data_IF_251122716334
#
_entry.id   IF_251122716334
#
_cell.length_a   1.000
_cell.length_b   1.000
_cell.length_c   1.000
_cell.angle_alpha   90.00
_cell.angle_beta   90.00
_cell.angle_gamma   90.00
#
_symmetry.space_group_name_H-M   'P 1'
#
loop_
_entity.id
_entity.type
_entity.pdbx_description
1 polymer ?
#
# COMPACT_ATOMS: atom_id res chain seq x y z
N UNK A 1 -14.96 22.54 10.45
CA UNK A 1 -13.34 22.52 10.08
C UNK A 1 -12.41 21.98 11.01
N UNK A 2 -11.63 20.84 10.59
CA UNK A 2 -10.59 20.31 11.63
C UNK A 2 -9.32 21.00 11.09
N UNK A 3 -8.24 20.98 11.71
CA UNK A 3 -6.94 21.34 10.98
C UNK A 3 -5.97 22.76 11.82
N UNK A 4 -4.90 23.22 11.35
CA UNK A 4 -4.28 24.24 12.02
C UNK A 4 -5.16 25.72 12.22
N UNK A 5 -4.67 26.21 12.88
CA UNK A 5 -5.19 27.95 13.52
C UNK A 5 -4.86 28.62 12.38
N UNK A 6 -4.31 28.52 11.23
CA UNK A 6 -4.15 29.08 10.06
C UNK A 6 -5.81 29.68 9.18
N UNK A 7 -6.67 28.66 9.07
CA UNK A 7 -8.09 28.51 8.87
C UNK A 7 -8.83 30.27 9.82
N UNK A 8 -8.25 30.51 10.81
CA UNK A 8 -8.59 31.71 11.18
C UNK A 8 -7.79 33.00 10.77
N UNK A 9 -6.66 32.31 9.83
CA UNK A 9 -6.02 33.97 9.97
C UNK A 9 -6.70 35.13 9.19
N UNK A 10 -6.81 35.97 9.18
CA UNK A 10 -7.72 37.14 8.35
C UNK A 10 -6.95 37.41 7.93
N UNK A 11 -5.27 37.34 7.34
CA UNK A 11 -4.63 37.92 6.52
C UNK A 11 -4.66 37.01 4.74
N UNK A 12 -4.98 35.63 5.18
CA UNK A 12 -5.23 34.63 4.36
C UNK A 12 -5.99 35.28 3.03
N UNK A 13 -5.82 34.61 1.67
CA UNK A 13 -6.96 34.44 0.51
C UNK A 13 -8.65 34.01 0.81
N UNK A 14 -8.48 33.03 1.81
CA UNK A 14 -9.44 32.53 2.44
C UNK A 14 -9.42 31.96 4.22
N UNK A 15 -10.41 32.55 4.92
CA UNK A 15 -10.57 32.67 6.47
C UNK A 15 -11.91 32.32 6.75
N UNK A 16 -12.54 31.78 7.61
CA UNK A 16 -13.61 30.89 7.98
C UNK A 16 -13.84 31.60 9.33
N UNK A 17 -15.38 31.75 9.70
CA UNK A 17 -15.59 32.61 11.43
C UNK A 17 -15.32 31.18 12.30
N UNK A 18 -14.79 32.34 13.59
CA UNK A 18 -14.47 30.90 14.12
C UNK A 18 -15.58 29.82 14.78
N UNK A 19 -16.70 30.44 14.40
CA UNK A 19 -17.82 29.32 15.03
C UNK A 19 -17.94 27.91 13.77
N UNK A 20 -17.22 27.88 12.87
CA UNK A 20 -17.33 26.99 11.57
C UNK A 20 -15.59 26.54 12.30
N UNK A 21 -14.91 26.73 13.17
CA UNK A 21 -13.28 26.02 13.13
C UNK A 21 -13.79 24.97 14.38
N UNK A 22 -13.14 23.69 14.11
CA UNK A 22 -13.00 22.51 15.19
C UNK A 22 -12.04 22.32 16.05
N UNK A 23 -11.27 22.91 15.79
CA UNK A 23 -9.59 22.74 15.94
C UNK A 23 -8.43 21.68 15.77
N UNK A 24 -7.98 20.90 15.92
CA UNK A 24 -6.79 20.13 15.83
C UNK A 24 -7.84 18.70 15.52
N UNK A 25 -7.59 18.04 14.78
CA UNK A 25 -8.63 16.53 15.08
C UNK A 25 -7.07 15.62 14.91
N UNK A 26 -6.81 14.39 15.64
CA UNK A 26 -5.95 13.48 15.67
C UNK A 26 -6.33 12.10 14.89
N UNK A 27 -5.50 11.84 14.44
CA UNK A 27 -5.64 10.44 13.85
C UNK A 27 -6.69 9.37 14.05
N UNK A 28 -6.65 9.08 15.51
CA UNK A 28 -7.86 8.16 16.17
C UNK A 28 -9.09 8.59 15.79
N UNK A 29 -9.30 9.69 15.73
CA UNK A 29 -10.69 10.81 16.17
C UNK A 29 -10.96 10.62 14.52
N UNK A 30 -10.44 10.76 13.43
CA UNK A 30 -10.97 10.75 12.67
C UNK A 30 -11.52 9.75 11.61
N UNK A 31 -11.25 8.52 11.67
CA UNK A 31 -12.36 7.68 11.01
C UNK A 31 -13.91 7.87 11.71
N UNK A 32 -13.73 8.50 12.74
CA UNK A 32 -15.15 8.18 13.46
C UNK A 32 -15.77 9.81 12.78
N UNK A 33 -15.35 10.40 12.60
CA UNK A 33 -15.72 12.04 12.29
C UNK A 33 -16.09 11.16 10.58
N UNK A 34 -15.30 10.96 9.98
CA UNK A 34 -15.88 10.80 8.39
C UNK A 34 -16.83 10.13 8.29
N UNK A 35 -16.73 8.71 9.28
CA UNK A 35 -18.07 8.12 9.35
C UNK A 35 -19.48 8.32 9.37
N UNK A 36 -19.39 9.19 10.51
CA UNK A 36 -20.62 10.86 11.36
C UNK A 36 -21.08 11.54 10.54
N UNK A 37 -20.66 12.07 9.31
CA UNK A 37 -21.17 13.16 8.55
C UNK A 37 -21.36 12.98 7.60
N UNK A 38 -22.64 14.15 7.04
CA UNK A 38 -23.04 13.24 5.60
C UNK A 38 -22.69 13.84 4.33
N UNK A 39 -21.63 14.24 4.53
CA UNK A 39 -20.81 14.37 3.24
C UNK A 39 -19.10 14.92 3.93
N UNK A 40 -18.16 14.11 3.41
CA UNK A 40 -16.99 14.64 3.88
C UNK A 40 -16.49 15.53 2.36
N UNK A 41 -15.78 16.68 2.13
CA UNK A 41 -15.58 17.95 1.04
C UNK A 41 -14.13 17.61 1.06
N UNK A 42 -13.62 16.78 0.01
CA UNK A 42 -11.87 16.73 -0.51
C UNK A 42 -11.54 17.88 -1.48
N UNK A 43 -10.50 18.61 -1.09
CA UNK A 43 -9.73 19.37 -2.21
C UNK A 43 -8.14 18.78 -2.26
N UNK A 44 -8.19 18.84 -3.92
CA UNK A 44 -6.68 18.03 -4.17
C UNK A 44 -5.97 19.57 -4.53
N UNK A 45 -4.67 19.49 -3.78
CA UNK A 45 -4.08 20.79 -4.76
C UNK A 45 -3.03 20.68 -6.10
N UNK A 46 -3.01 19.34 -6.23
CA UNK A 46 -2.75 18.84 -7.67
C UNK A 46 -3.71 17.97 -8.42
N UNK A 47 -4.10 18.61 -9.36
CA UNK A 47 -5.45 18.68 -10.42
C UNK A 47 -5.09 17.85 -11.91
N UNK A 48 -3.80 17.48 -11.96
CA UNK A 48 -2.94 17.24 -13.17
C UNK A 48 -2.15 15.92 -13.11
N UNK A 49 -1.86 15.28 -12.08
CA UNK A 49 -1.39 14.06 -12.01
C UNK A 49 -2.32 13.12 -12.33
N UNK A 50 -1.68 12.03 -12.53
CA UNK A 50 -2.63 10.67 -12.99
C UNK A 50 -2.25 9.81 -11.70
N UNK A 51 -1.76 10.35 -10.87
CA UNK A 51 -0.91 9.01 -9.39
C UNK A 51 -0.90 9.86 -8.41
N UNK A 52 -1.07 11.35 -8.17
CA UNK A 52 -1.29 11.73 -7.02
C UNK A 52 -2.45 12.03 -6.70
N UNK A 53 -2.94 12.06 -5.84
CA UNK A 53 -3.74 12.11 -4.95
C UNK A 53 -3.72 12.54 -3.70
N UNK A 54 -4.61 12.79 -2.68
CA UNK A 54 -4.66 13.01 -0.66
C UNK A 54 -4.79 11.37 -0.64
N UNK A 55 -3.58 11.26 0.67
CA UNK A 55 -3.85 10.04 1.63
C UNK A 55 -5.57 10.03 2.01
N UNK A 56 -5.86 11.13 2.19
CA UNK A 56 -7.41 11.62 3.11
C UNK A 56 -8.72 10.27 1.83
N UNK A 57 -7.90 10.71 0.94
CA UNK A 57 -8.70 9.90 -0.30
C UNK A 57 -9.38 8.37 0.18
N UNK A 58 -8.29 7.58 0.97
CA UNK A 58 -8.54 6.33 1.39
C UNK A 58 -8.91 6.15 2.41
N UNK A 59 -8.27 7.52 3.38
CA UNK A 59 -8.86 7.29 4.86
C UNK A 59 -9.74 7.21 5.33
N UNK A 60 -10.96 8.40 4.08
CA UNK A 60 -12.55 8.72 4.93
C UNK A 60 -13.15 7.53 4.08
N UNK A 61 -12.58 7.24 2.56
CA UNK A 61 -13.48 5.92 1.95
C UNK A 61 -12.95 4.53 2.88
N UNK A 62 -11.71 4.58 3.34
CA UNK A 62 -12.01 3.20 4.34
C UNK A 62 -12.39 3.16 5.85
N UNK A 63 -12.77 4.77 6.06
CA UNK A 63 -13.87 5.15 6.95
C UNK A 63 -15.25 4.40 6.92
N UNK A 64 -15.62 4.41 5.80
CA UNK A 64 -17.76 4.75 5.58
C UNK A 64 -17.35 5.87 5.24
N UNK A 65 -16.56 6.80 4.68
CA UNK A 65 -17.31 8.28 4.92
C UNK A 65 -18.02 8.13 3.13
N UNK A 66 -19.10 9.18 2.99
CA UNK A 66 -19.14 9.63 2.03
C UNK A 66 -18.48 10.75 1.36
N UNK A 67 -17.83 10.33 0.19
CA UNK A 67 -16.35 11.04 -0.24
C UNK A 67 -17.20 12.04 -1.44
N UNK A 68 -17.35 13.65 -1.29
CA UNK A 68 -17.34 14.02 -2.64
C UNK A 68 -15.80 15.34 -2.48
N UNK A 69 -15.59 15.35 -4.23
CA UNK A 69 -14.06 16.04 -4.65
C UNK A 69 -14.42 16.84 -5.81
N UNK A 70 -13.45 17.43 -6.03
CA UNK A 70 -12.99 17.55 -7.71
C UNK A 70 -12.61 16.29 -8.55
N UNK A 71 -12.47 16.25 -9.49
CA UNK A 71 -12.33 15.31 -10.40
C UNK A 71 -10.92 15.43 -10.42
N UNK A 72 -9.97 14.93 -10.68
CA UNK A 72 -8.17 14.80 -10.94
C UNK A 72 -8.32 13.28 -11.72
N UNK A 73 -7.24 13.46 -12.83
CA UNK A 73 -7.17 11.84 -13.39
C UNK A 73 -6.96 11.18 -12.50
N UNK A 74 -5.91 11.65 -11.32
CA UNK A 74 -5.17 10.08 -10.09
C UNK A 74 -6.52 9.52 -9.75
N UNK A 75 -7.61 10.71 -8.98
CA UNK A 75 -8.67 9.91 -8.52
C UNK A 75 -9.36 8.85 -9.36
N UNK A 76 -9.85 9.56 -11.04
CA UNK A 76 -10.79 8.64 -12.18
C UNK A 76 -9.44 7.35 -11.95
N UNK A 77 -8.04 7.32 -11.92
CA UNK A 77 -7.75 6.12 -12.29
C UNK A 77 -7.84 4.87 -11.02
N UNK A 78 -8.24 5.42 -10.26
CA UNK A 78 -8.53 4.40 -9.21
C UNK A 78 -9.92 4.38 -8.87
N UNK A 79 -10.87 4.73 -9.05
CA UNK A 79 -12.28 5.18 -8.61
C UNK A 79 -13.22 5.53 -9.86
N UNK A 80 -14.38 4.42 -9.61
CA UNK A 80 -15.28 4.98 -10.30
C UNK A 80 -16.51 6.15 -9.95
N UNK A 81 -16.92 7.04 -10.12
CA UNK A 81 -17.68 8.16 -10.12
C UNK A 81 -19.18 7.55 -9.52
N UNK A 82 -20.30 8.70 -8.74
CA UNK A 82 -21.47 7.76 -7.83
C UNK A 82 -21.40 6.45 -7.93
N UNK A 83 -20.42 5.95 -7.29
CA UNK A 83 -20.10 4.07 -7.29
C UNK A 83 -19.60 4.04 -6.02
N UNK A 84 -17.86 4.60 -6.29
CA UNK A 84 -16.51 4.48 -4.88
C UNK A 84 -16.98 5.69 -4.30
N UNK A 85 -16.90 7.02 -4.63
CA UNK A 85 -17.42 8.14 -4.38
C UNK A 85 -17.75 9.09 -5.40
N UNK A 86 -17.73 10.80 -5.19
CA UNK A 86 -18.32 11.36 -6.03
C UNK A 86 -17.48 12.16 -6.25
N UNK A 87 -17.18 13.31 -7.91
CA UNK A 87 -16.57 14.29 -8.13
C UNK A 87 -17.01 15.24 -9.01
N UNK A 88 -16.68 16.27 -8.90
CA UNK A 88 -17.49 17.28 -9.38
C UNK A 88 -16.37 17.79 -10.35
N UNK A 89 -16.56 18.69 -11.60
CA UNK A 89 -15.81 19.20 -12.46
C UNK A 89 -15.86 21.04 -12.42
N UNK A 90 -17.07 21.51 -11.21
CA UNK A 90 -16.96 22.96 -11.21
C UNK A 90 -17.57 23.06 -9.83
N UNK A 91 -17.89 24.22 -9.44
CA UNK A 91 -17.85 24.67 -8.22
C UNK A 91 -19.63 24.61 -8.00
N UNK A 92 -20.16 25.49 -9.20
CA UNK A 92 -21.62 25.15 -9.55
C UNK A 92 -21.91 23.40 -9.19
N UNK A 93 -21.34 22.96 -10.13
CA UNK A 93 -21.69 21.44 -10.17
C UNK A 93 -21.44 21.01 -8.58
N UNK A 94 -20.15 21.36 -7.98
CA UNK A 94 -20.38 21.09 -6.59
C UNK A 94 -21.41 21.43 -5.16
N UNK A 95 -22.23 22.66 -5.58
CA UNK A 95 -23.01 22.80 -4.97
C UNK A 95 -24.05 22.24 -5.58
N UNK A 96 -24.47 21.84 -6.63
CA UNK A 96 -25.56 21.05 -6.65
C UNK A 96 -25.31 19.66 -6.11
N UNK A 97 -24.74 19.00 -6.60
CA UNK A 97 -23.91 17.20 -5.98
C UNK A 97 -24.46 17.68 -4.20
N UNK A 98 -23.55 18.79 -3.78
CA UNK A 98 -24.07 18.75 -2.09
C UNK A 98 -25.78 18.74 -1.67
N UNK A 99 -26.37 19.89 -2.39
CA UNK A 99 -27.70 19.91 -2.41
C UNK A 99 -28.45 18.20 -2.58
N UNK A 100 -28.20 17.83 -3.90
CA UNK A 100 -28.93 16.75 -4.24
C UNK A 100 -28.56 15.23 -3.54
N UNK A 101 -27.05 15.00 -2.40
CA UNK A 101 -26.84 14.25 -1.85
C UNK A 101 -27.31 14.45 -0.18
N UNK A 102 -27.19 15.71 0.12
CA UNK A 102 -28.54 15.97 1.69
C UNK A 102 -29.19 15.15 1.37
N UNK A 103 -30.45 15.63 0.60
CA UNK A 103 -31.33 14.84 0.20
C UNK A 103 -31.59 13.27 0.11
N UNK A 104 -30.35 12.36 -0.48
CA UNK A 104 -30.70 11.21 -0.60
C UNK A 104 -29.90 10.46 0.04
N UNK A 105 -30.13 10.25 1.62
CA UNK A 105 -29.38 9.35 2.48
C UNK A 105 -28.40 8.12 1.92
N UNK A 106 -29.91 7.28 1.96
CA UNK A 106 -29.44 6.03 1.10
C UNK A 106 -28.55 5.82 0.01
N UNK A 107 -28.38 6.83 -0.93
CA UNK A 107 -27.61 6.83 -2.32
C UNK A 107 -26.44 6.94 -1.28
N UNK A 108 -25.84 8.15 -0.85
CA UNK A 108 -24.64 8.35 -0.03
C UNK A 108 -24.32 7.27 0.82
N UNK A 109 -24.96 6.47 1.89
CA UNK A 109 -24.91 5.37 2.37
C UNK A 109 -24.45 4.32 1.45
N UNK A 110 -24.65 3.86 0.28
CA UNK A 110 -24.35 2.89 -0.75
C UNK A 110 -23.24 3.05 -1.25
N UNK A 111 -23.29 4.24 -1.62
CA UNK A 111 -21.79 4.72 -2.28
C UNK A 111 -20.42 4.67 -1.34
N UNK A 112 -20.71 5.14 0.06
CA UNK A 112 -19.71 5.23 1.07
C UNK A 112 -19.45 3.43 1.49
N UNK A 113 -20.35 2.65 1.46
CA UNK A 113 -19.88 1.33 1.56
C UNK A 113 -19.40 0.89 -0.10
N UNK A 114 -19.86 0.81 -1.08
CA UNK A 114 -18.72 0.86 -2.38
C UNK A 114 -17.61 1.20 -1.79
N UNK A 115 -17.22 2.54 -2.02
CA UNK A 115 -15.87 2.98 -1.98
C UNK A 115 -15.16 2.49 -0.67
N UNK A 116 -15.43 2.02 0.46
CA UNK A 116 -14.80 1.35 1.52
C UNK A 116 -14.31 -0.02 0.79
N UNK A 117 -15.09 -0.79 0.59
CA UNK A 117 -14.98 -1.82 0.15
C UNK A 117 -13.69 -2.01 -1.22
N UNK A 118 -14.15 -0.49 -2.07
CA UNK A 118 -12.88 -0.91 -3.21
C UNK A 118 -11.47 -0.45 -2.19
N UNK A 119 -11.43 -0.08 -0.90
CA UNK A 119 -10.28 0.40 -0.45
C UNK A 119 -9.60 -0.80 0.04
N UNK A 120 -10.67 -1.71 0.75
CA UNK A 120 -10.11 -2.83 1.55
C UNK A 120 -9.77 -3.95 1.00
N UNK A 121 -10.94 -4.11 -0.71
CA UNK A 121 -9.72 -4.79 -1.50
C UNK A 121 -8.62 -4.47 -2.15
N UNK A 122 -8.47 -3.46 -2.40
CA UNK A 122 -6.92 -3.34 -3.64
C UNK A 122 -6.35 -2.01 -3.51
N UNK A 123 -6.18 -1.09 -1.98
CA UNK A 123 -6.00 -0.12 -1.94
C UNK A 123 -5.29 -0.40 -0.21
N UNK A 124 -4.95 -1.45 0.47
CA UNK A 124 -4.18 -1.48 1.24
C UNK A 124 -2.81 -1.54 1.39
N UNK A 125 -2.16 -1.17 2.67
CA UNK A 125 -0.59 -1.52 2.01
C UNK A 125 -0.24 -2.60 2.04
N UNK A 126 -0.81 -3.95 2.70
CA UNK A 126 -0.63 -5.36 2.25
C UNK A 126 -0.40 -5.07 1.04
N UNK A 127 -1.53 -4.83 -0.25
CA UNK A 127 -2.26 -4.76 -1.30
C UNK A 127 -0.73 -4.19 -1.90
N UNK A 128 -0.59 -3.33 -1.75
CA UNK A 128 0.74 -2.45 -2.47
C UNK A 128 2.00 -3.17 -2.03
N UNK A 129 2.42 -3.51 -0.74
CA UNK A 129 3.36 -4.51 -0.52
C UNK A 129 3.88 -5.60 -1.38
N UNK A 130 2.15 -6.32 -1.58
CA UNK A 130 2.48 -7.64 -2.47
C UNK A 130 2.72 -7.19 -3.88
N UNK A 131 2.28 -6.29 -4.26
CA UNK A 131 2.58 -5.52 -5.78
C UNK A 131 4.18 -5.29 -6.40
N UNK A 132 4.87 -4.56 -4.79
CA UNK A 132 5.65 -4.32 -4.86
C UNK A 132 7.31 -5.22 -4.84
N UNK A 133 7.14 -5.68 -3.84
CA UNK A 133 8.41 -6.91 -3.17
C UNK A 133 8.92 -7.64 -4.35
N UNK A 134 7.97 -8.13 -5.30
CA UNK A 134 8.59 -8.34 -6.53
C UNK A 134 9.37 -8.22 -7.12
N UNK A 135 9.09 -7.05 -7.87
CA UNK A 135 10.31 -5.94 -8.41
C UNK A 135 11.39 -5.30 -7.66
N UNK A 136 10.95 -5.59 -6.28
CA UNK A 136 12.45 -5.08 -5.67
C UNK A 136 13.42 -6.24 -5.89
N UNK A 137 12.89 -7.33 -5.55
CA UNK A 137 13.91 -8.88 -5.73
C UNK A 137 13.94 -9.06 -6.84
N UNK A 138 13.46 -8.67 -8.34
CA UNK A 138 14.47 -8.85 -9.56
C UNK A 138 15.17 -7.83 -9.28
N UNK A 139 14.84 -6.46 -8.65
CA UNK A 139 15.67 -5.59 -9.32
C UNK A 139 17.77 -5.59 -8.54
N UNK A 140 17.04 -6.24 -7.03
CA UNK A 140 18.29 -6.18 -6.19
C UNK A 140 19.22 -7.52 -6.39
N UNK A 141 18.54 -8.51 -6.89
CA UNK A 141 18.54 -10.04 -6.69
C UNK A 141 18.90 -10.68 -8.57
N UNK A 142 18.50 -9.85 -9.08
CA UNK A 142 18.55 -10.16 -11.01
C UNK A 142 16.83 -11.14 -10.56
N UNK A 143 16.51 -11.61 -11.70
CA UNK A 143 15.50 -12.69 -12.02
C UNK A 143 15.54 -13.40 -10.77
N UNK A 144 14.81 -13.73 -10.59
CA UNK A 144 14.78 -14.77 -9.29
C UNK A 144 14.66 -16.67 -10.06
N UNK A 145 15.68 -16.65 -10.60
CA UNK A 145 15.69 -18.34 -10.80
C UNK A 145 15.58 -19.34 -9.68
N UNK A 146 14.62 -19.94 -9.70
CA UNK A 146 14.24 -20.99 -8.87
C UNK A 146 15.97 -21.72 -8.86
N UNK A 147 16.09 -22.05 -7.91
CA UNK A 147 17.36 -22.98 -8.04
C UNK A 147 17.36 -24.03 -8.68
N UNK A 148 17.98 -24.51 -9.58
CA UNK A 148 17.90 -25.74 -10.45
C UNK A 148 18.66 -26.64 -9.21
N UNK A 149 17.46 -27.22 -8.79
CA UNK A 149 18.19 -28.52 -7.85
C UNK A 149 18.69 -29.68 -8.85
N UNK A 150 19.51 -29.54 -9.56
CA UNK A 150 20.57 -30.71 -10.00
C UNK A 150 20.69 -31.77 -9.15
N UNK A 151 19.71 -33.01 -8.95
CA UNK A 151 20.09 -33.82 -8.21
C UNK A 151 21.37 -34.64 -8.40
N UNK A 152 22.56 -34.44 -8.12
CA UNK A 152 23.74 -35.48 -8.71
C UNK A 152 23.96 -36.48 -8.64
N UNK A 153 23.19 -36.83 -7.27
CA UNK A 153 22.96 -38.63 -7.01
C UNK A 153 22.41 -39.34 -6.47
N UNK A 154 21.30 -40.08 -6.88
CA UNK A 154 19.63 -40.37 -6.13
C UNK A 154 19.95 -40.62 -5.04
N UNK A 155 19.34 -39.63 -4.17
CA UNK A 155 19.41 -39.37 -2.54
C UNK A 155 17.65 -39.56 -2.61
N UNK A 156 17.30 -41.13 -1.97
CA UNK A 156 15.91 -40.89 -1.66
C UNK A 156 15.87 -40.05 -0.13
N UNK A 157 14.63 -39.42 -0.23
CA UNK A 157 14.54 -38.94 1.13
C UNK A 157 13.36 -39.36 1.82
N UNK A 158 13.82 -39.57 2.83
CA UNK A 158 12.82 -40.50 4.06
C UNK A 158 12.08 -39.73 4.68
N UNK A 159 10.78 -40.45 5.00
CA UNK A 159 9.80 -39.49 5.54
C UNK A 159 9.60 -38.77 6.97
N UNK A 160 10.77 -37.89 7.37
CA UNK A 160 10.84 -37.62 8.58
C UNK A 160 10.89 -36.22 8.28
N UNK A 161 10.98 -35.29 7.70
CA UNK A 161 11.00 -33.88 7.22
C UNK A 161 9.37 -33.35 7.56
N UNK A 162 8.67 -32.68 8.78
CA UNK A 162 7.70 -31.97 8.89
C UNK A 162 7.66 -30.80 8.28
N UNK A 163 6.26 -30.43 7.78
CA UNK A 163 6.46 -29.34 6.92
C UNK A 163 6.61 -27.50 7.80
N UNK A 164 7.00 -26.71 7.18
CA UNK A 164 6.63 -25.36 7.14
C UNK A 164 6.77 -25.14 6.15
N UNK A 165 5.77 -24.01 5.40
CA UNK A 165 5.18 -23.84 3.96
C UNK A 165 4.52 -22.15 4.08
N UNK A 166 5.35 -21.50 3.19
CA UNK A 166 5.38 -20.01 2.70
C UNK A 166 4.26 -20.36 1.83
N UNK A 167 2.94 -19.52 1.59
CA UNK A 167 2.49 -19.70 0.43
C UNK A 167 2.56 -18.59 -0.50
N UNK A 168 3.24 -18.64 -1.39
CA UNK A 168 3.69 -17.76 -2.50
C UNK A 168 2.87 -18.15 -3.86
N UNK A 169 2.70 -17.42 -4.82
CA UNK A 169 1.66 -17.70 -6.48
C UNK A 169 2.74 -18.74 -7.02
N UNK A 170 1.65 -19.85 -7.00
CA UNK A 170 2.26 -20.68 -8.07
C UNK A 170 3.27 -22.26 -7.71
N UNK A 171 4.15 -21.59 -6.91
CA UNK A 171 4.94 -22.38 -6.41
C UNK A 171 5.08 -23.42 -6.11
N UNK A 172 4.65 -24.78 -6.15
CA UNK A 172 4.70 -26.35 -5.44
C UNK A 172 5.82 -27.16 -4.90
N UNK A 173 6.20 -25.97 -3.67
CA UNK A 173 7.78 -27.09 -2.64
C UNK A 173 8.98 -26.45 -3.18
N UNK A 174 10.09 -25.69 -2.01
CA UNK A 174 11.08 -25.23 -2.41
C UNK A 174 11.33 -25.77 -0.60
N UNK A 175 12.96 -26.65 -0.68
CA UNK A 175 13.28 -27.32 0.70
C UNK A 175 14.73 -27.08 1.01
N UNK A 176 14.51 -26.42 2.28
CA UNK A 176 16.13 -26.26 3.10
C UNK A 176 16.55 -27.19 3.74
N UNK A 177 17.98 -27.75 3.65
CA UNK A 177 18.46 -28.87 4.47
C UNK A 177 19.58 -28.27 5.65
N UNK A 178 19.88 -28.48 6.56
CA UNK A 178 21.18 -27.69 7.00
C UNK A 178 22.34 -28.88 7.03
N UNK A 179 23.43 -28.75 7.58
CA UNK A 179 24.68 -29.47 7.20
C UNK A 179 25.62 -29.28 8.32
N UNK A 180 26.02 -30.39 8.97
CA UNK A 180 27.39 -30.09 9.92
C UNK A 180 28.84 -30.18 9.40
N UNK A 181 29.12 -29.58 9.71
CA UNK A 181 30.85 -29.41 9.39
C UNK A 181 31.54 -30.35 10.37
N UNK A 182 32.46 -30.70 10.32
CA UNK A 182 34.21 -31.11 10.88
C UNK A 182 35.44 -30.84 10.22
N UNK A 183 36.24 -30.69 10.93
CA UNK A 183 37.19 -29.69 10.83
C UNK A 183 38.85 -30.06 10.55
N UNK A 184 39.26 -29.62 9.68
CA UNK A 184 40.82 -29.27 9.31
C UNK A 184 40.68 -28.34 8.03
N UNK A 185 41.61 -27.30 7.55
CA UNK A 185 43.01 -27.18 8.55
C UNK A 185 44.13 -26.47 6.72
N UNK A 186 44.81 -25.77 7.55
CA UNK A 186 46.00 -25.04 7.03
C UNK A 186 45.81 -24.17 5.75
N UNK A 187 46.76 -22.83 6.41
CA UNK A 187 47.53 -22.01 5.34
C UNK A 187 46.75 -21.03 4.19
N UNK A 188 46.81 -19.77 3.86
CA UNK A 188 46.70 -19.04 3.26
C UNK A 188 46.54 -17.24 3.25
N UNK A 189 46.90 -16.16 2.89
CA UNK A 189 46.53 -14.76 3.39
C UNK A 189 46.17 -14.19 2.00
N UNK A 190 45.35 -13.91 1.74
CA UNK A 190 44.18 -12.93 0.75
C UNK A 190 42.86 -12.22 1.17
N UNK A 191 42.93 -11.59 0.56
CA UNK A 191 42.23 -9.99 1.08
C UNK A 191 40.12 -10.72 1.51
N UNK A 192 40.11 -9.99 2.50
CA UNK A 192 38.97 -9.78 3.39
C UNK A 192 38.02 -9.18 3.19
N UNK A 193 36.80 -9.55 2.64
CA UNK A 193 35.32 -8.89 2.24
C UNK A 193 34.38 -8.75 3.63
N UNK A 194 34.02 -7.95 3.98
CA UNK A 194 32.69 -7.90 4.93
C UNK A 194 31.80 -8.96 5.17
N UNK A 195 32.07 -9.94 6.12
CA UNK A 195 30.67 -11.04 6.26
C UNK A 195 29.31 -11.05 6.82
N UNK A 196 28.37 -10.98 6.44
CA UNK A 196 26.76 -11.40 6.93
C UNK A 196 26.91 -12.51 7.24
N UNK A 197 27.34 -13.02 8.19
CA UNK A 197 26.79 -14.21 9.07
C UNK A 197 25.31 -15.00 8.82
N UNK A 198 25.08 -15.25 7.97
CA UNK A 198 23.68 -16.71 8.44
C UNK A 198 25.07 -17.76 7.52
N UNK A 199 24.36 -18.72 8.75
CA UNK A 199 25.20 -19.91 9.01
C UNK A 199 25.10 -21.25 7.73
N UNK A 200 25.78 -21.37 7.72
CA UNK A 200 27.06 -22.63 6.73
C UNK A 200 25.91 -23.17 5.77
N UNK A 201 26.80 -22.93 4.93
CA UNK A 201 27.29 -23.36 3.50
C UNK A 201 28.04 -22.35 2.58
N UNK A 202 29.43 -22.20 2.07
CA UNK A 202 29.89 -21.61 1.37
C UNK A 202 30.46 -22.12 -0.17
N UNK A 203 29.35 -21.51 -0.98
CA UNK A 203 29.35 -21.46 -2.61
C UNK A 203 30.99 -21.11 -2.91
N UNK A 204 31.49 -21.63 -3.24
CA UNK A 204 32.68 -21.21 -4.32
C UNK A 204 31.99 -20.96 -5.72
N UNK A 205 31.84 -19.93 -5.89
CA UNK A 205 31.68 -19.57 -7.76
C UNK A 205 33.21 -19.49 -8.14
N UNK A 206 33.48 -20.22 -9.36
CA UNK A 206 34.91 -19.82 -9.77
C UNK A 206 34.40 -19.34 -11.32
N UNK A 207 35.06 -17.90 -11.31
CA UNK A 207 34.97 -17.40 -12.65
C UNK A 207 36.16 -18.15 -13.29
N UNK A 208 36.29 -19.24 -14.21
CA UNK A 208 36.43 -19.24 -15.02
C UNK A 208 35.80 -19.50 -16.49
N UNK A 209 34.82 -18.72 -17.12
CA UNK A 209 34.53 -19.16 -18.65
C UNK A 209 35.74 -19.23 -19.49
N UNK A 210 35.17 -19.90 -20.89
CA UNK A 210 36.12 -20.23 -21.43
C UNK A 210 35.65 -19.61 -23.08
#
# INVERSE_FOLDING_TARGET
IYGNEWWLDRSRPFSIEPRFYGGYLDSESLPAVCASVPIVLGLHSVTTSSTMMSMRTFEILGSGGFFLTQWTPAIESMFTNHYHLVWSKSAEETLDLVNYYLAHPDLREKIALQGQREVYERHTYHKRIESFLPLMAERLYGPLVAPTVQNPRGIRFGNRFKKIAFKYSGMKNIYITRSHKTRTGISGRQDRPLSIKAGCHSVRINHNAK
#
